data_IF_566030018413
#
_entry.id   IF_566030018413
#
_cell.length_a   1.000
_cell.length_b   1.000
_cell.length_c   1.000
_cell.angle_alpha   90.00
_cell.angle_beta   90.00
_cell.angle_gamma   90.00
#
_symmetry.space_group_name_H-M   'P 1'
#
loop_
_entity.id
_entity.type
_entity.pdbx_description
1 polymer ?
#
# COMPACT_ATOMS: atom_id res chain seq x y z
N UNK A 1 -19.09 7.43 -9.27
CA UNK A 1 -18.94 5.98 -8.33
C UNK A 1 -18.14 6.05 -7.12
N UNK A 2 -18.87 7.16 -6.15
CA UNK A 2 -18.27 7.54 -4.72
C UNK A 2 -19.53 6.80 -3.55
N UNK A 3 -19.94 5.62 -3.20
CA UNK A 3 -21.24 5.79 -2.18
C UNK A 3 -20.21 4.60 -1.36
N UNK A 4 -19.87 3.72 -0.85
CA UNK A 4 -19.32 2.77 -0.02
C UNK A 4 -18.39 3.57 0.96
N UNK A 5 -17.31 4.55 0.30
CA UNK A 5 -16.26 4.83 1.30
C UNK A 5 -16.81 6.21 2.03
N UNK A 6 -17.33 6.72 1.61
CA UNK A 6 -18.17 8.01 1.88
C UNK A 6 -19.31 7.66 2.80
N UNK A 7 -19.97 6.09 2.57
CA UNK A 7 -21.38 6.04 3.80
C UNK A 7 -20.36 5.61 4.85
N UNK A 8 -19.25 4.88 4.77
CA UNK A 8 -18.01 4.38 5.55
C UNK A 8 -17.74 5.13 6.64
N UNK A 9 -17.25 6.17 5.84
CA UNK A 9 -16.35 7.72 6.72
C UNK A 9 -17.50 8.58 7.97
N UNK A 10 -18.69 8.28 6.89
CA UNK A 10 -19.85 9.15 7.60
C UNK A 10 -20.17 7.96 8.44
N UNK A 11 -20.66 6.76 8.73
CA UNK A 11 -20.90 5.99 9.58
C UNK A 11 -20.16 5.95 10.65
N UNK A 12 -18.58 5.96 9.82
CA UNK A 12 -17.35 6.16 11.22
C UNK A 12 -17.15 7.22 11.96
N UNK A 13 -17.45 8.72 11.29
CA UNK A 13 -18.23 9.86 12.17
C UNK A 13 -18.84 9.65 13.27
N UNK A 14 -20.12 9.33 12.42
CA UNK A 14 -21.37 9.42 13.26
C UNK A 14 -21.95 8.40 14.13
N UNK A 15 -21.34 7.23 14.32
CA UNK A 15 -22.38 6.27 14.76
C UNK A 15 -21.76 5.58 15.86
N UNK A 16 -20.24 5.61 16.50
CA UNK A 16 -20.08 4.58 17.42
C UNK A 16 -20.29 5.07 18.92
N UNK A 17 -21.24 5.69 18.95
CA UNK A 17 -21.65 6.04 20.25
C UNK A 17 -23.38 5.79 20.23
N UNK A 18 -23.81 4.89 19.09
CA UNK A 18 -25.36 5.16 18.90
C UNK A 18 -25.89 3.60 18.48
N UNK A 19 -24.43 3.23 17.97
CA UNK A 19 -25.14 1.63 17.25
C UNK A 19 -25.28 0.29 18.28
N UNK A 20 -24.79 0.54 19.60
CA UNK A 20 -25.39 -0.41 20.57
C UNK A 20 -26.23 -0.58 21.09
N UNK A 21 -27.70 0.57 20.76
CA UNK A 21 -28.99 0.10 21.65
C UNK A 21 -30.01 0.16 20.44
N UNK A 22 -29.74 -0.93 19.53
CA UNK A 22 -30.58 -1.93 18.23
C UNK A 22 -30.33 -2.78 18.31
N UNK A 23 -30.75 -3.73 19.16
CA UNK A 23 -31.24 -5.66 18.71
C UNK A 23 -32.09 -5.09 17.34
N UNK A 24 -31.22 -5.61 16.45
CA UNK A 24 -31.41 -7.05 15.43
C UNK A 24 -30.44 -6.47 14.04
N UNK A 25 -29.95 -5.67 13.73
CA UNK A 25 -29.36 -5.36 12.36
C UNK A 25 -27.78 -5.53 12.34
N UNK A 26 -26.84 -6.19 11.42
CA UNK A 26 -25.66 -6.69 10.78
C UNK A 26 -24.51 -6.79 11.91
N UNK A 27 -23.99 -8.22 11.58
CA UNK A 27 -22.98 -8.69 12.68
C UNK A 27 -21.76 -7.40 12.16
N UNK A 28 -21.13 -6.31 13.19
CA UNK A 28 -20.52 -5.59 12.70
C UNK A 28 -18.68 -5.98 12.77
N UNK A 29 -18.68 -7.18 12.94
CA UNK A 29 -17.24 -7.72 12.51
C UNK A 29 -16.91 -8.25 11.57
N UNK A 30 -18.23 -8.72 10.64
CA UNK A 30 -18.70 -9.64 9.62
C UNK A 30 -18.89 -8.49 8.30
N UNK A 31 -19.21 -7.22 8.71
CA UNK A 31 -18.91 -5.50 8.04
C UNK A 31 -17.96 -5.66 7.51
N UNK A 32 -16.74 -5.56 9.01
CA UNK A 32 -15.35 -4.82 9.31
C UNK A 32 -14.51 -5.85 8.19
N UNK A 33 -14.47 -7.29 8.29
CA UNK A 33 -13.87 -8.25 7.67
C UNK A 33 -14.26 -8.23 6.03
N UNK A 34 -15.57 -7.28 5.63
CA UNK A 34 -15.94 -7.49 4.10
C UNK A 34 -14.97 -6.14 3.69
N UNK A 35 -14.93 -5.35 4.62
CA UNK A 35 -14.15 -3.81 4.17
C UNK A 35 -12.38 -4.28 4.07
N UNK A 36 -12.07 -4.74 5.03
CA UNK A 36 -10.78 -5.10 5.62
C UNK A 36 -10.27 -5.60 3.62
N UNK A 37 -10.61 -6.78 3.68
CA UNK A 37 -11.12 -7.65 2.28
C UNK A 37 -11.10 -6.58 1.22
N UNK A 38 -12.39 -5.92 1.07
CA UNK A 38 -12.19 -4.76 -0.05
C UNK A 38 -10.83 -3.62 -0.17
N UNK A 39 -10.70 -3.41 1.07
CA UNK A 39 -9.41 -2.73 1.07
C UNK A 39 -7.87 -3.30 0.58
N UNK A 40 -7.67 -4.69 1.14
CA UNK A 40 -6.47 -5.17 0.84
C UNK A 40 -6.32 -5.50 -1.18
N UNK A 41 -8.09 -5.76 -1.50
CA UNK A 41 -7.77 -5.51 -2.95
C UNK A 41 -7.44 -4.44 -3.47
N UNK A 42 -7.95 -3.54 -3.32
CA UNK A 42 -7.55 -2.07 -3.82
C UNK A 42 -6.24 -1.51 -3.48
N UNK A 43 -5.54 -1.64 -1.94
CA UNK A 43 -4.58 -1.37 -2.20
C UNK A 43 -3.51 -1.88 -2.98
N UNK A 44 -3.63 -3.74 -3.26
CA UNK A 44 -2.93 -4.30 -4.35
C UNK A 44 -3.04 -3.60 -5.29
N UNK A 45 -4.39 -3.41 -6.09
CA UNK A 45 -4.78 -2.88 -7.28
C UNK A 45 -3.66 -1.56 -7.04
N UNK A 46 -3.43 -0.74 -6.33
CA UNK A 46 -3.02 0.83 -6.82
C UNK A 46 -1.85 0.40 -6.15
N UNK A 47 -1.05 -0.44 -5.55
CA UNK A 47 0.16 -1.08 -5.88
C UNK A 47 0.76 -1.06 -6.96
N UNK A 48 0.19 -1.81 -7.87
CA UNK A 48 0.05 -2.57 -9.54
C UNK A 48 0.32 -1.25 -10.52
N UNK A 49 -0.43 -0.20 -10.26
CA UNK A 49 -0.40 1.23 -10.44
C UNK A 49 0.68 1.91 -10.76
N UNK A 50 0.93 1.56 -9.07
CA UNK A 50 1.98 3.06 -8.87
C UNK A 50 3.48 2.16 -10.09
N UNK A 51 3.63 0.64 -9.65
CA UNK A 51 4.94 0.15 -10.03
C UNK A 51 4.83 0.22 -11.71
N UNK A 52 3.37 -0.01 -12.24
CA UNK A 52 3.46 0.47 -13.73
C UNK A 52 4.03 1.81 -13.70
N UNK A 53 3.75 2.92 -13.15
CA UNK A 53 3.85 4.22 -13.30
C UNK A 53 5.68 4.64 -13.23
N UNK A 54 6.28 3.98 -12.22
CA UNK A 54 7.42 4.14 -11.73
C UNK A 54 8.38 3.10 -13.59
N UNK A 55 7.40 2.02 -13.66
CA UNK A 55 8.45 1.49 -15.11
C UNK A 55 8.16 2.38 -16.09
N UNK A 56 7.02 3.19 -16.67
CA UNK A 56 7.21 3.96 -17.50
C UNK A 56 7.93 5.27 -17.64
N UNK A 57 8.11 5.81 -15.98
CA UNK A 57 9.09 6.73 -16.17
C UNK A 57 10.74 6.14 -16.46
N UNK A 58 10.93 4.78 -16.15
CA UNK A 58 12.42 4.47 -16.52
C UNK A 58 12.58 4.29 -17.91
N UNK A 59 11.13 4.21 -18.39
CA UNK A 59 11.01 4.23 -19.78
C UNK A 59 11.80 5.26 -20.47
N UNK A 60 10.99 6.45 -20.54
CA UNK A 60 11.04 8.04 -20.45
C UNK A 60 12.86 8.42 -20.19
N UNK A 61 13.21 7.70 -19.35
CA UNK A 61 14.32 8.10 -18.87
C UNK A 61 15.35 7.65 -19.89
N UNK A 62 15.35 6.42 -20.03
CA UNK A 62 16.19 5.87 -21.03
C UNK A 62 16.00 6.63 -22.62
N UNK A 63 14.68 6.79 -22.82
CA UNK A 63 14.72 7.38 -24.76
C UNK A 63 15.16 8.66 -24.00
N UNK A 64 15.31 9.64 -23.18
CA UNK A 64 15.74 10.72 -22.77
C UNK A 64 17.26 10.69 -22.98
N UNK A 65 18.27 9.00 -22.56
CA UNK A 65 19.38 9.15 -22.52
C UNK A 65 19.94 8.79 -24.18
N UNK A 66 18.74 8.21 -25.31
CA UNK A 66 19.25 7.96 -26.47
C UNK A 66 18.92 9.32 -27.25
N UNK A 67 17.83 10.11 -26.90
CA UNK A 67 17.82 11.77 -27.07
C UNK A 67 19.02 12.34 -27.16
N UNK A 68 19.55 12.46 -25.75
CA UNK A 68 21.03 12.94 -25.69
C UNK A 68 22.16 12.24 -26.48
N UNK A 69 22.25 11.03 -26.30
CA UNK A 69 23.57 10.32 -27.19
C UNK A 69 23.75 11.08 -29.14
N UNK A 70 21.93 10.22 -29.37
CA UNK A 70 21.61 11.31 -30.80
C UNK A 70 21.97 12.85 -30.78
N UNK A 71 21.62 14.34 -30.13
CA UNK A 71 21.66 15.02 -29.98
C UNK A 71 23.66 15.37 -29.57
N UNK A 72 23.96 14.37 -29.40
CA UNK A 72 25.55 14.79 -28.94
C UNK A 72 26.51 14.30 -30.73
N UNK A 73 25.49 13.22 -31.24
CA UNK A 73 26.00 12.53 -32.19
C UNK A 73 25.71 13.93 -33.40
N UNK A 74 24.62 14.12 -33.88
CA UNK A 74 24.27 15.20 -35.05
C UNK A 74 25.05 16.78 -34.54
N UNK A 75 25.29 16.41 -33.60
CA UNK A 75 26.25 18.07 -33.06
C UNK A 75 27.61 17.64 -33.58
N UNK A 76 28.56 16.90 -33.51
CA UNK A 76 29.92 16.61 -34.23
C UNK A 76 29.65 16.44 -35.14
N UNK A 77 28.87 15.62 -36.14
CA UNK A 77 28.25 15.44 -37.41
C UNK A 77 28.37 16.91 -38.24
N UNK A 78 27.43 17.63 -37.20
CA UNK A 78 27.58 19.52 -37.68
C UNK A 78 29.15 20.01 -37.86
N UNK A 79 29.45 19.61 -36.98
CA UNK A 79 30.73 20.33 -37.23
C UNK A 79 31.49 19.71 -38.15
N UNK A 80 31.51 18.38 -38.19
CA UNK A 80 32.80 17.99 -39.11
C UNK A 80 32.06 18.45 -40.64
N UNK A 81 30.90 18.79 -40.93
CA UNK A 81 29.86 19.02 -41.86
C UNK A 81 30.20 20.66 -42.27
N UNK A 82 30.63 21.28 -41.66
CA UNK A 82 31.01 22.76 -41.22
C UNK A 82 32.41 23.05 -41.46
N UNK A 83 33.07 21.89 -41.52
CA UNK A 83 34.65 22.00 -41.59
C UNK A 83 35.05 21.40 -43.01
N UNK A 84 34.23 20.72 -43.72
CA UNK A 84 33.79 20.32 -45.36
C UNK A 84 33.47 21.11 -46.10
N UNK A 85 32.62 22.41 -45.81
CA UNK A 85 31.67 23.59 -46.17
C UNK A 85 30.77 22.51 -47.00
N UNK A 86 30.41 21.34 -46.97
CA UNK A 86 28.98 20.47 -48.00
C UNK A 86 27.64 21.34 -47.14
N UNK A 87 26.97 22.02 -47.73
CA UNK A 87 26.02 22.83 -47.32
C UNK A 87 24.48 22.20 -47.19
N UNK A 88 24.79 21.33 -47.68
CA UNK A 88 23.28 20.30 -47.73
C UNK A 88 23.49 19.81 -46.40
N UNK A 89 24.83 18.68 -45.68
CA UNK A 89 25.06 18.14 -44.67
C UNK A 89 25.02 18.78 -43.50
N UNK A 90 25.26 20.50 -43.47
CA UNK A 90 25.00 21.04 -43.00
C UNK A 90 23.70 21.69 -42.16
N UNK A 91 23.36 21.89 -42.97
CA UNK A 91 20.98 22.36 -43.18
C UNK A 91 20.37 20.86 -42.67
N UNK A 92 21.17 19.61 -42.84
CA UNK A 92 20.16 18.40 -42.29
C UNK A 92 20.88 18.24 -41.27
N UNK A 93 22.20 18.87 -40.47
CA UNK A 93 22.26 18.24 -39.10
C UNK A 93 22.06 19.27 -37.93
N UNK A 94 21.69 20.59 -38.76
CA UNK A 94 21.30 21.88 -37.76
C UNK A 94 19.85 21.41 -37.49
N UNK A 95 18.75 20.66 -38.57
CA UNK A 95 17.91 20.52 -38.20
C UNK A 95 17.51 19.37 -37.16
N UNK A 96 18.10 18.58 -37.21
CA UNK A 96 18.80 17.01 -36.47
C UNK A 96 18.96 17.41 -35.01
N UNK A 97 19.61 18.35 -35.01
CA UNK A 97 20.31 18.58 -33.64
C UNK A 97 19.00 19.73 -32.96
N UNK A 98 18.43 20.39 -33.92
CA UNK A 98 17.28 21.03 -33.39
C UNK A 98 16.02 19.68 -32.40
N UNK A 99 15.99 18.91 -33.66
CA UNK A 99 15.13 18.02 -33.27
C UNK A 99 15.35 17.76 -31.87
N UNK A 100 16.20 16.80 -31.80
CA UNK A 100 16.79 16.26 -30.78
C UNK A 100 17.01 16.81 -29.12
N UNK A 101 17.17 18.19 -29.49
CA UNK A 101 16.95 19.12 -28.44
C UNK A 101 15.74 19.33 -27.79
N UNK A 102 14.76 19.56 -28.78
CA UNK A 102 13.45 19.88 -28.43
C UNK A 102 12.79 18.60 -28.08
N UNK A 103 13.29 17.11 -28.45
CA UNK A 103 12.66 15.89 -27.99
C UNK A 103 13.48 15.71 -26.41
N UNK A 104 14.69 16.01 -26.12
CA UNK A 104 15.38 16.14 -24.61
C UNK A 104 14.70 16.90 -24.11
N UNK A 105 14.21 18.03 -23.92
CA UNK A 105 13.69 19.27 -23.13
C UNK A 105 11.86 18.59 -22.79
N UNK A 106 11.52 18.37 -23.75
CA UNK A 106 10.10 17.69 -23.23
C UNK A 106 10.14 16.21 -22.63
N UNK A 107 11.22 15.24 -22.84
CA UNK A 107 11.19 14.26 -22.33
C UNK A 107 12.20 14.91 -20.36
N UNK A 108 12.34 15.46 -20.34
CA UNK A 108 13.28 15.85 -18.96
C UNK A 108 11.40 16.40 -18.51
N UNK A 109 11.08 17.56 -19.22
CA UNK A 109 9.74 17.81 -18.54
C UNK A 109 8.64 17.20 -17.78
N UNK A 110 8.75 15.70 -19.24
CA UNK A 110 7.72 15.00 -18.50
C UNK A 110 8.46 14.43 -17.55
N UNK A 111 9.58 13.63 -17.41
CA UNK A 111 9.87 12.87 -16.26
C UNK A 111 10.15 13.73 -14.73
N UNK A 112 10.45 14.71 -15.06
CA UNK A 112 10.33 15.80 -13.45
C UNK A 112 9.04 15.77 -13.20
N UNK A 113 7.78 15.88 -13.88
CA UNK A 113 6.46 15.74 -13.49
C UNK A 113 6.08 14.56 -12.99
N UNK A 114 6.63 13.43 -13.86
CA UNK A 114 5.50 12.40 -13.54
C UNK A 114 6.79 11.75 -12.05
N UNK A 115 7.65 12.17 -12.27
CA UNK A 115 8.67 11.66 -10.62
C UNK A 115 7.85 12.84 -9.45
N UNK A 116 7.22 13.83 -9.27
CA UNK A 116 6.62 14.32 -8.52
C UNK A 116 5.39 14.16 -8.23
N UNK A 117 4.59 13.23 -9.53
CA UNK A 117 3.14 12.65 -9.58
C UNK A 117 3.30 11.31 -8.52
N UNK A 118 4.35 10.53 -9.08
CA UNK A 118 4.93 9.07 -8.22
C UNK A 118 4.87 9.69 -6.97
N UNK A 119 6.04 10.48 -6.43
CA UNK A 119 6.34 10.71 -4.96
C UNK A 119 4.67 10.55 -4.36
N UNK A 120 3.92 11.80 -4.71
CA UNK A 120 2.54 12.00 -4.28
C UNK A 120 1.43 10.53 -4.33
N UNK A 121 2.23 9.82 -4.96
CA UNK A 121 1.10 8.38 -5.08
C UNK A 121 1.59 7.73 -3.81
N UNK A 122 2.89 7.56 -4.11
CA UNK A 122 4.00 6.57 -3.19
C UNK A 122 3.19 6.71 -1.79
N UNK A 123 3.60 8.43 -1.79
CA UNK A 123 3.04 9.25 -0.11
C UNK A 123 1.64 8.49 0.63
N UNK A 124 0.33 8.65 -0.80
CA UNK A 124 -0.74 8.42 -0.12
C UNK A 124 -1.15 6.65 -0.40
N UNK A 125 -0.37 6.11 -1.17
CA UNK A 125 -0.17 4.39 -0.69
C UNK A 125 -0.12 3.89 0.52
N UNK A 126 1.33 4.18 0.75
CA UNK A 126 1.88 4.35 2.38
C UNK A 126 0.61 4.57 3.45
N UNK A 127 0.20 5.96 3.25
CA UNK A 127 -1.26 6.14 4.22
C UNK A 127 -2.33 4.87 3.97
N UNK A 128 -2.61 4.36 2.38
CA UNK A 128 -3.54 3.52 2.40
C UNK A 128 -3.06 2.16 3.47
N UNK A 129 -1.93 2.06 3.10
CA UNK A 129 -1.44 0.64 3.70
C UNK A 129 -1.54 0.79 5.53
N UNK A 130 -1.23 2.21 6.49
CA UNK A 130 -1.11 2.20 7.36
C UNK A 130 -2.61 1.83 8.02
N UNK A 131 -4.28 3.10 7.44
CA UNK A 131 -5.32 2.36 7.53
C UNK A 131 -5.70 1.04 7.08
N UNK A 132 -5.13 0.74 6.41
CA UNK A 132 -5.57 -1.21 6.55
C UNK A 132 -5.09 -1.83 7.69
N UNK A 133 -4.05 -1.54 8.47
CA UNK A 133 -3.30 -2.20 9.16
C UNK A 133 -4.28 -1.63 10.41
N UNK A 134 -4.63 -0.26 10.79
CA UNK A 134 -5.04 0.35 12.18
C UNK A 134 -6.89 -0.60 11.96
N UNK A 135 -7.66 -0.72 10.65
CA UNK A 135 -8.75 -1.21 10.45
C UNK A 135 -8.37 -3.00 11.19
N UNK A 136 -7.29 -3.31 10.75
CA UNK A 136 -7.28 -4.92 11.37
C UNK A 136 -7.16 -4.59 12.77
N UNK A 137 -5.85 -3.83 13.06
CA UNK A 137 -6.03 -3.81 14.52
C UNK A 137 -7.28 -3.60 15.23
N UNK A 138 -8.31 -2.81 14.66
CA UNK A 138 -9.47 -2.80 15.22
C UNK A 138 -10.22 -3.83 15.33
N UNK A 139 -10.23 -4.62 14.64
CA UNK A 139 -10.79 -5.84 14.11
C UNK A 139 -10.36 -6.93 15.18
N UNK A 140 -9.48 -6.82 15.37
CA UNK A 140 -8.76 -7.79 17.02
C UNK A 140 -9.23 -7.09 18.10
N UNK A 141 -9.25 -5.91 18.27
CA UNK A 141 -10.19 -5.28 19.09
C UNK A 141 -11.53 -5.68 19.50
N UNK A 142 -12.15 -5.88 18.23
CA UNK A 142 -13.73 -6.06 18.18
C UNK A 142 -13.84 -7.48 18.67
N UNK A 143 -13.03 -8.36 18.08
CA UNK A 143 -13.26 -9.63 18.59
C UNK A 143 -12.86 -9.65 20.04
N UNK A 144 -11.76 -9.41 20.20
CA UNK A 144 -11.22 -9.75 21.87
C UNK A 144 -12.65 -8.95 22.76
N UNK A 145 -13.48 -8.00 22.48
CA UNK A 145 -14.84 -7.37 23.21
C UNK A 145 -15.70 -8.76 23.00
N UNK A 146 -16.06 -8.52 22.24
CA UNK A 146 -16.99 -9.53 21.74
C UNK A 146 -16.82 -11.37 22.37
N UNK A 147 -15.43 -11.81 22.65
CA UNK A 147 -14.86 -12.81 23.09
C UNK A 147 -15.39 -12.88 24.88
N UNK A 148 -15.31 -11.37 25.45
CA UNK A 148 -15.19 -10.97 26.82
C UNK A 148 -16.78 -10.86 27.14
N UNK A 149 -17.69 -10.45 26.12
CA UNK A 149 -18.90 -10.83 26.25
C UNK A 149 -19.74 -11.79 26.39
N UNK A 150 -19.52 -12.47 25.36
CA UNK A 150 -19.83 -14.05 25.48
C UNK A 150 -19.53 -14.62 26.78
N UNK A 151 -18.51 -14.25 27.21
CA UNK A 151 -17.62 -15.64 28.04
C UNK A 151 -18.57 -14.88 29.74
N UNK A 152 -18.82 -13.69 29.85
CA UNK A 152 -19.92 -13.24 31.10
C UNK A 152 -20.98 -13.43 30.29
N UNK A 153 -21.84 -13.57 29.37
CA UNK A 153 -22.99 -14.41 29.38
C UNK A 153 -23.19 -15.44 30.26
N UNK A 154 -22.20 -16.64 28.91
CA UNK A 154 -21.79 -17.82 29.57
C UNK A 154 -21.52 -18.38 30.92
N UNK A 155 -20.70 -17.21 31.71
CA UNK A 155 -20.81 -17.24 33.41
C UNK A 155 -21.58 -16.72 33.92
N UNK A 156 -22.46 -16.15 33.83
CA UNK A 156 -23.38 -15.65 34.88
C UNK A 156 -24.73 -16.63 34.42
N UNK A 157 -24.80 -17.48 33.28
CA UNK A 157 -25.74 -18.71 33.12
C UNK A 157 -25.47 -19.88 33.96
N UNK A 158 -23.71 -19.98 34.03
CA UNK A 158 -23.78 -20.70 34.67
C UNK A 158 -23.75 -20.78 36.47
N UNK A 159 -23.18 -19.06 36.74
CA UNK A 159 -22.83 -19.10 38.25
C UNK A 159 -24.50 -18.76 38.75
N UNK A 160 -25.53 -18.69 38.08
CA UNK A 160 -26.98 -18.57 38.10
C UNK A 160 -27.64 -19.72 37.89
N UNK A 161 -27.53 -20.94 38.59
CA UNK A 161 -28.00 -22.07 38.47
C UNK A 161 -29.29 -22.27 38.68
N UNK A 162 -29.88 -21.94 39.69
CA UNK A 162 -31.45 -21.29 39.92
C UNK A 162 -32.34 -21.30 38.91
N UNK A 163 -31.73 -20.69 37.48
CA UNK A 163 -32.65 -20.59 36.75
C UNK A 163 -32.63 -21.76 35.87
N UNK A 164 -31.92 -22.49 35.83
CA UNK A 164 -31.46 -23.87 34.54
C UNK A 164 -31.24 -24.82 34.89
N UNK A 165 -32.22 -25.80 35.41
CA UNK A 165 -32.14 -27.16 35.78
C UNK A 165 -31.52 -27.98 35.15
N UNK A 166 -30.50 -28.77 35.44
CA UNK A 166 -29.28 -29.89 35.06
C UNK A 166 -27.79 -29.68 34.91
N UNK A 167 -27.18 -29.61 35.99
CA UNK A 167 -25.80 -29.08 36.73
C UNK A 167 -24.85 -30.46 36.26
N UNK A 168 -24.69 -31.19 36.57
CA UNK A 168 -23.45 -32.67 36.27
C UNK A 168 -23.06 -32.79 34.82
N UNK A 169 -24.04 -32.30 33.60
CA UNK A 169 -23.28 -33.20 32.71
C UNK A 169 -22.61 -31.47 31.85
N UNK A 170 -22.24 -30.57 32.91
CA UNK A 170 -21.74 -29.07 32.30
C UNK A 170 -19.98 -29.21 32.67
N UNK A 171 -19.38 -30.06 33.20
CA UNK A 171 -17.92 -29.95 33.81
C UNK A 171 -16.91 -30.65 32.90
N UNK A 172 -17.44 -31.64 32.61
CA UNK A 172 -16.43 -32.54 31.12
C UNK A 172 -16.47 -31.34 30.23
N UNK A 173 -17.16 -30.59 29.71
CA UNK A 173 -17.43 -29.85 28.43
C UNK A 173 -16.79 -28.76 28.71
N UNK A 174 -15.64 -28.16 29.49
CA UNK A 174 -15.45 -26.81 29.93
C UNK A 174 -13.62 -27.22 30.24
N UNK A 175 -13.15 -28.58 30.09
CA UNK A 175 -11.48 -29.08 30.20
C UNK A 175 -11.61 -29.22 28.46
N UNK A 176 -12.36 -29.14 27.33
CA UNK A 176 -12.46 -29.78 26.20
C UNK A 176 -12.00 -28.35 25.14
N UNK A 177 -12.88 -27.39 25.86
CA UNK A 177 -12.79 -25.78 25.24
C UNK A 177 -11.16 -25.06 26.14
N UNK A 178 -10.90 -25.15 26.78
CA UNK A 178 -9.40 -24.56 26.75
C UNK A 178 -8.72 -25.49 25.91
N UNK A 179 -8.33 -26.77 25.68
CA UNK A 179 -7.93 -27.22 24.73
C UNK A 179 -7.38 -26.57 23.32
N UNK A 180 -9.27 -26.18 22.61
CA UNK A 180 -9.30 -25.60 21.54
C UNK A 180 -8.73 -23.90 21.51
N UNK A 181 -8.82 -23.02 22.33
CA UNK A 181 -8.18 -22.13 22.48
C UNK A 181 -6.96 -21.52 22.44
N UNK A 182 -6.01 -22.82 22.74
CA UNK A 182 -4.88 -23.05 22.83
C UNK A 182 -3.97 -22.96 21.66
N UNK A 183 -4.93 -23.79 20.54
CA UNK A 183 -3.97 -24.55 19.20
C UNK A 183 -4.36 -23.23 18.80
N UNK A 184 -5.30 -22.12 18.44
CA UNK A 184 -6.03 -21.39 17.87
C UNK A 184 -4.97 -20.02 18.06
N UNK A 185 -4.03 -19.76 18.62
CA UNK A 185 -3.05 -18.78 19.42
C UNK A 185 -1.72 -19.10 18.68
N UNK A 186 -1.80 -20.24 17.52
CA UNK A 186 -0.35 -20.57 17.53
C UNK A 186 -0.02 -20.21 15.62
N UNK A 187 -1.07 -19.44 14.60
CA UNK A 187 -0.92 -19.11 13.48
C UNK A 187 -1.12 -17.80 13.08
N UNK A 188 -0.14 -16.96 13.38
CA UNK A 188 -0.65 -15.59 12.82
C UNK A 188 1.41 -15.18 13.17
N UNK A 189 1.75 -15.11 12.37
CA UNK A 189 1.79 -14.54 10.64
C UNK A 189 3.62 -14.78 9.71
N UNK A 190 3.76 -14.93 8.71
CA UNK A 190 5.11 -14.16 8.20
C UNK A 190 5.06 -13.73 6.73
N UNK A 191 4.35 -12.79 5.66
CA UNK A 191 4.85 -11.90 5.18
C UNK A 191 4.80 -10.50 4.81
N UNK A 192 6.41 -10.02 4.99
CA UNK A 192 6.70 -8.47 4.85
C UNK A 192 6.80 -8.68 3.57
N UNK A 193 5.49 -7.38 2.79
CA UNK A 193 5.97 -7.05 1.51
C UNK A 193 6.25 -5.54 1.63
N UNK A 194 7.61 -4.94 1.60
CA UNK A 194 8.16 -3.64 1.60
C UNK A 194 8.10 -3.02 0.22
N UNK A 195 7.48 -2.11 1.22
CA UNK A 195 7.57 -0.60 -0.34
C UNK A 195 8.52 0.13 -0.70
N UNK A 196 8.73 0.80 -1.52
CA UNK A 196 9.77 1.94 -2.58
C UNK A 196 10.46 2.67 -1.69
N UNK A 197 9.25 3.28 -0.81
CA UNK A 197 9.96 4.40 0.35
C UNK A 197 10.71 3.24 1.41
N UNK A 198 10.29 2.51 1.53
CA UNK A 198 10.78 1.40 2.96
C UNK A 198 11.90 1.36 2.48
N UNK A 199 11.85 0.42 1.32
CA UNK A 199 13.51 -0.12 0.83
C UNK A 199 14.43 1.95 0.72
N UNK A 200 13.86 2.64 -0.02
CA UNK A 200 14.96 3.99 0.36
C UNK A 200 15.08 3.80 1.90
N UNK A 201 14.44 4.33 2.73
CA UNK A 201 14.43 4.46 4.00
C UNK A 201 15.38 3.52 4.55
N UNK A 202 15.63 1.97 3.54
CA UNK A 202 16.25 0.71 4.60
C UNK A 202 17.85 1.07 3.52
N UNK A 203 17.89 1.79 2.58
CA UNK A 203 19.36 1.86 2.01
C UNK A 203 19.35 3.08 2.39
N UNK A 204 18.94 4.26 3.01
CA UNK A 204 19.57 4.79 4.18
C UNK A 204 20.69 4.72 5.34
N UNK A 205 19.22 3.77 5.76
CA UNK A 205 20.05 2.98 7.19
C UNK A 205 20.78 2.20 6.72
N UNK A 206 20.96 1.50 5.66
CA UNK A 206 22.53 0.89 5.77
C UNK A 206 23.53 1.55 5.19
N UNK A 207 23.24 2.62 4.15
CA UNK A 207 24.26 3.60 3.94
C UNK A 207 25.41 4.58 4.78
N UNK A 208 24.22 4.16 6.39
CA UNK A 208 24.61 5.67 7.54
C UNK A 208 25.38 4.61 8.08
N UNK A 209 25.27 3.15 8.17
CA UNK A 209 26.36 2.16 8.77
C UNK A 209 27.61 2.38 8.47
N UNK A 210 28.73 3.31 9.51
CA UNK A 210 29.66 2.89 8.96
C UNK A 210 30.03 1.72 8.64
N UNK A 211 31.19 1.45 7.89
CA UNK A 211 31.91 0.08 7.30
C UNK A 211 32.65 -0.19 8.81
N UNK A 212 32.11 -1.05 9.81
CA UNK A 212 33.00 -1.54 10.51
C UNK A 212 34.35 -2.49 10.59
N UNK A 213 35.26 -1.50 10.19
CA UNK A 213 36.64 -2.20 10.08
C UNK A 213 37.14 -3.35 10.78
N UNK A 214 36.57 -4.40 10.17
CA UNK A 214 37.43 -5.70 10.72
C UNK A 214 38.87 -5.38 10.64
N UNK A 215 38.85 -5.15 12.04
CA UNK A 215 40.36 -5.56 12.94
C UNK A 215 40.77 -6.74 13.09
#
# INVERSE_FOLDING_TARGET
MTTLWKRFKHAFEADLHNVFDKKEQKNPIAMLNQYIREAEKQTEQTGKWIERQAQLKAQLEKELQEAIDMQAKRTSQLELARQTNEGELIVFAEAEVTAYTNRKDVLQASISRTTEELFGLEQKFEEMKHKLKDMKVRQLQLMGKENVTRAHHQMDRVLQPEASKNGEKRLLAFEEMEQYIERLGQRIEKQHDLSSMERRLDMLEKNAQPQQEIV
#
